data_IF_764681002515
#
_entry.id   IF_764681002515
#
_cell.length_a   1.000
_cell.length_b   1.000
_cell.length_c   1.000
_cell.angle_alpha   90.00
_cell.angle_beta   90.00
_cell.angle_gamma   90.00
#
_symmetry.space_group_name_H-M   'P 1'
#
loop_
_entity.id
_entity.type
_entity.pdbx_description
1 polymer ?
#
# COMPACT_ATOMS: atom_id res chain seq x y z
N UNK A 1 -7.64 6.63 20.30
CA UNK A 1 -6.77 7.00 19.46
C UNK A 1 -6.14 8.15 19.98
N UNK A 2 -5.00 8.55 21.01
CA UNK A 2 -4.91 9.91 21.39
C UNK A 2 -3.48 10.36 20.29
N UNK A 3 -3.93 11.23 19.38
CA UNK A 3 -3.44 11.78 18.24
C UNK A 3 -2.14 12.94 19.09
N UNK A 4 -2.25 13.19 20.32
CA UNK A 4 -1.60 14.24 21.03
C UNK A 4 0.13 13.33 21.47
N UNK A 5 0.67 12.21 21.56
CA UNK A 5 1.76 12.12 21.66
C UNK A 5 2.77 11.18 21.01
N UNK A 6 2.39 11.49 19.58
CA UNK A 6 3.49 11.48 18.43
C UNK A 6 3.95 12.91 17.72
N UNK A 7 3.29 13.89 18.28
CA UNK A 7 4.13 15.27 17.77
C UNK A 7 5.70 15.43 18.54
N UNK A 8 5.97 14.65 19.37
CA UNK A 8 7.41 14.95 20.35
C UNK A 8 8.46 14.15 19.85
N UNK A 9 9.01 13.88 19.21
CA UNK A 9 10.26 12.91 18.59
C UNK A 9 10.82 13.31 17.27
N UNK A 10 11.77 14.42 17.51
CA UNK A 10 12.71 14.76 16.43
C UNK A 10 12.10 15.67 15.57
N UNK A 11 12.84 16.71 15.50
CA UNK A 11 12.43 17.82 14.25
C UNK A 11 13.00 17.60 12.96
N UNK A 12 12.86 16.25 12.18
CA UNK A 12 13.14 16.18 10.81
C UNK A 12 11.73 16.73 10.18
N UNK A 13 12.08 17.98 8.85
CA UNK A 13 10.90 18.65 7.92
C UNK A 13 11.13 17.87 7.06
N UNK A 14 10.09 16.79 7.20
CA UNK A 14 9.35 16.00 6.12
C UNK A 14 8.69 16.65 5.43
N UNK A 15 8.26 16.40 4.15
CA UNK A 15 7.49 17.36 3.41
C UNK A 15 6.06 16.92 3.99
N UNK A 16 5.09 17.89 4.32
CA UNK A 16 4.11 17.67 4.55
C UNK A 16 2.76 17.63 4.03
N UNK A 17 1.72 17.04 3.23
CA UNK A 17 1.17 16.92 2.26
C UNK A 17 -0.57 17.03 2.82
N UNK A 18 -1.18 17.53 2.66
CA UNK A 18 -2.68 17.59 2.87
C UNK A 18 -3.30 16.77 1.73
N UNK A 19 -4.10 15.70 1.85
CA UNK A 19 -5.03 14.58 0.96
C UNK A 19 -6.16 15.68 0.92
N UNK A 20 -6.61 16.30 -0.74
CA UNK A 20 -7.87 16.82 -0.73
C UNK A 20 -8.56 16.09 -1.73
N UNK A 21 -9.75 14.73 -1.02
CA UNK A 21 -10.88 14.74 -1.36
C UNK A 21 -10.74 13.88 -2.52
N UNK A 22 -10.29 12.56 -2.99
CA UNK A 22 -10.84 11.76 -3.50
C UNK A 22 -12.62 11.06 -2.98
N UNK A 23 -12.79 10.45 -3.68
CA UNK A 23 -14.51 9.98 -3.17
C UNK A 23 -14.26 8.53 -2.73
N UNK A 24 -14.40 8.97 -1.32
CA UNK A 24 -14.56 7.60 -0.19
C UNK A 24 -15.55 6.60 0.02
N UNK A 25 -16.39 6.78 -1.63
CA UNK A 25 -17.47 6.05 -1.50
C UNK A 25 -17.09 4.67 -2.18
N UNK A 26 -16.32 4.81 -2.65
CA UNK A 26 -15.16 3.90 -3.85
C UNK A 26 -16.09 3.60 -5.02
N UNK A 27 -16.87 4.11 -5.38
CA UNK A 27 -17.79 4.39 -6.45
C UNK A 27 -17.09 4.98 -7.33
N UNK A 28 -16.45 5.83 -7.95
CA UNK A 28 -15.64 5.90 -8.71
C UNK A 28 -14.16 5.70 -9.04
N UNK A 29 -14.27 5.45 -10.17
CA UNK A 29 -13.38 4.29 -10.79
C UNK A 29 -12.08 5.21 -11.21
N UNK A 30 -11.86 6.58 -11.20
CA UNK A 30 -10.70 7.34 -11.47
C UNK A 30 -10.26 7.05 -10.23
N UNK A 31 -11.01 7.68 -9.02
CA UNK A 31 -10.86 8.26 -7.74
C UNK A 31 -9.91 6.95 -6.89
N UNK A 32 -10.69 5.92 -7.22
CA UNK A 32 -10.09 4.11 -6.50
C UNK A 32 -8.78 3.93 -7.19
N UNK A 33 -8.54 4.41 -8.58
CA UNK A 33 -7.02 4.30 -9.42
C UNK A 33 -6.05 5.52 -8.40
N UNK A 34 -6.36 6.29 -8.28
CA UNK A 34 -5.05 7.30 -7.06
C UNK A 34 -4.98 7.22 -6.14
N UNK A 35 -5.97 6.32 -5.20
CA UNK A 35 -5.53 5.94 -3.65
C UNK A 35 -4.00 4.96 -3.38
N UNK A 36 -4.47 4.40 -4.55
CA UNK A 36 -3.16 3.09 -4.21
C UNK A 36 -1.97 3.70 -4.79
N UNK A 37 -1.88 4.43 -5.98
CA UNK A 37 -0.83 5.38 -6.34
C UNK A 37 -0.30 6.45 -5.08
N UNK A 38 -1.18 7.43 -4.72
CA UNK A 38 -0.41 8.10 -3.52
C UNK A 38 0.22 7.28 -1.92
N UNK A 39 -0.61 5.75 -1.92
CA UNK A 39 0.02 5.40 -0.60
C UNK A 39 1.02 4.85 -1.39
N UNK A 40 1.45 4.29 -2.00
CA UNK A 40 2.60 3.92 -2.48
C UNK A 40 4.16 4.76 -2.50
N UNK A 41 3.43 6.05 -2.93
CA UNK A 41 4.20 7.16 -3.09
C UNK A 41 4.77 7.16 -1.92
N UNK A 42 3.51 7.74 -0.77
CA UNK A 42 4.14 8.28 0.31
C UNK A 42 4.79 7.96 1.45
N UNK A 43 4.23 5.92 1.17
CA UNK A 43 5.02 4.94 2.15
C UNK A 43 6.79 5.16 1.87
N UNK A 44 7.07 4.97 0.45
CA UNK A 44 8.49 4.86 -0.35
C UNK A 44 9.47 6.25 0.43
N UNK A 45 8.57 7.30 0.84
CA UNK A 45 9.41 8.39 0.61
C UNK A 45 9.59 9.31 2.17
N UNK A 46 8.29 8.16 3.27
CA UNK A 46 8.24 7.89 4.20
C UNK A 46 7.31 9.69 4.92
N UNK A 47 6.50 9.96 4.00
CA UNK A 47 5.32 11.52 3.74
C UNK A 47 4.99 11.83 4.75
N UNK A 48 5.06 13.07 5.53
CA UNK A 48 3.98 13.12 6.74
C UNK A 48 2.83 13.94 5.85
N UNK A 49 1.55 13.05 6.31
CA UNK A 49 0.35 13.36 5.48
C UNK A 49 -0.62 13.56 6.51
N UNK A 50 -2.05 13.96 6.19
CA UNK A 50 -3.19 14.25 6.44
C UNK A 50 -4.29 14.58 5.60
N UNK A 51 -5.67 13.94 5.86
CA UNK A 51 -6.70 13.84 5.77
C UNK A 51 -7.70 15.51 5.44
N UNK A 52 -7.95 15.99 4.59
CA UNK A 52 -8.40 16.94 4.52
C UNK A 52 -10.47 16.78 5.68
N UNK A 53 -10.87 15.80 5.22
CA UNK A 53 -12.30 16.16 6.22
C UNK A 53 -12.32 13.99 6.67
N UNK A 54 -11.89 14.21 7.96
CA UNK A 54 -12.07 13.28 8.50
C UNK A 54 -13.89 12.88 9.08
N UNK A 55 -14.51 13.43 8.51
CA UNK A 55 -16.20 13.69 8.99
C UNK A 55 -16.94 12.69 8.27
N UNK A 56 -18.12 12.74 8.30
CA UNK A 56 -19.07 11.84 7.65
C UNK A 56 -20.27 12.42 7.22
N UNK A 57 -21.20 13.13 8.17
CA UNK A 57 -22.48 13.78 7.76
C UNK A 57 -22.11 15.47 8.73
N UNK A 58 -22.43 16.24 7.63
CA UNK A 58 -23.00 17.77 8.05
C UNK A 58 -24.21 17.63 9.25
N UNK A 59 -24.08 18.28 10.29
CA UNK A 59 -25.20 18.77 11.46
C UNK A 59 -26.73 19.32 9.78
N UNK A 60 -26.20 20.37 9.22
CA UNK A 60 -27.12 21.18 8.31
C UNK A 60 -26.28 21.43 7.06
N UNK A 61 -26.89 21.09 6.37
CA UNK A 61 -26.13 21.25 4.80
C UNK A 61 -27.07 21.75 3.55
N UNK A 62 -27.08 22.75 3.53
CA UNK A 62 -28.14 22.96 1.90
C UNK A 62 -29.50 22.59 2.23
N UNK A 63 -30.15 22.88 3.20
CA UNK A 63 -31.67 22.63 3.59
C UNK A 63 -31.50 21.42 3.78
N UNK A 64 -30.70 20.48 4.35
CA UNK A 64 -30.77 19.28 4.61
C UNK A 64 -30.09 18.59 5.88
N UNK A 65 -30.80 18.47 7.07
CA UNK A 65 -30.27 18.03 7.91
C UNK A 65 -29.60 16.61 7.73
N UNK A 66 -28.48 16.41 8.11
CA UNK A 66 -27.84 14.91 8.06
C UNK A 66 -27.52 14.88 6.50
N UNK A 67 -26.75 15.67 6.38
CA UNK A 67 -26.05 15.94 4.87
C UNK A 67 -25.26 14.86 4.39
N UNK A 68 -25.11 13.94 4.26
CA UNK A 68 -23.82 12.53 3.91
C UNK A 68 -22.78 13.96 3.08
N UNK A 69 -21.23 13.80 3.60
CA UNK A 69 -20.01 13.90 2.76
C UNK A 69 -19.86 13.06 2.22
N UNK A 70 -19.98 13.16 0.71
CA UNK A 70 -19.25 11.29 0.33
C UNK A 70 -17.60 11.54 -0.21
N UNK A 71 -16.85 12.88 0.23
CA UNK A 71 -15.58 12.49 0.36
C UNK A 71 -14.81 12.32 1.45
N UNK A 72 -15.99 12.09 2.66
CA UNK A 72 -15.39 12.19 4.01
C UNK A 72 -15.12 10.83 4.47
N UNK A 73 -14.26 10.40 5.25
CA UNK A 73 -13.65 8.78 5.60
C UNK A 73 -15.05 8.25 6.24
N UNK A 74 -15.54 8.89 7.12
CA UNK A 74 -16.36 7.82 8.07
C UNK A 74 -17.61 8.43 7.12
N UNK A 75 -18.53 6.63 7.48
CA UNK A 75 -20.00 6.92 6.67
C UNK A 75 -21.19 7.93 7.32
N UNK A 76 -22.13 8.03 6.88
CA UNK A 76 -23.42 8.48 7.42
C UNK A 76 -23.77 8.76 9.33
N UNK A 77 -23.73 7.92 9.50
CA UNK A 77 -24.01 7.44 10.83
C UNK A 77 -22.94 7.48 11.82
N UNK A 78 -21.53 8.21 11.46
CA UNK A 78 -20.39 8.32 12.16
C UNK A 78 -19.92 6.75 12.89
N UNK A 79 -20.35 5.77 12.41
CA UNK A 79 -19.95 4.32 13.15
C UNK A 79 -18.84 3.66 12.92
N UNK A 80 -18.45 3.88 10.72
CA UNK A 80 -17.85 2.71 10.72
C UNK A 80 -17.11 3.73 9.19
N UNK A 81 -16.28 3.44 8.59
CA UNK A 81 -15.10 3.92 7.20
C UNK A 81 -16.17 3.52 6.40
N UNK A 82 -16.73 4.56 5.12
CA UNK A 82 -17.33 5.07 4.35
C UNK A 82 -16.42 4.00 3.41
N UNK A 83 -15.41 3.59 3.22
CA UNK A 83 -14.92 3.16 2.54
C UNK A 83 -14.06 1.84 3.42
N UNK A 84 -14.61 0.46 3.33
CA UNK A 84 -14.31 -0.55 4.71
C UNK A 84 -12.47 -0.72 3.85
N UNK A 85 -12.20 -1.06 3.32
CA UNK A 85 -10.58 -1.23 3.24
C UNK A 85 -9.86 -0.13 3.42
N UNK A 86 -10.72 1.59 4.01
CA UNK A 86 -10.01 2.55 4.72
C UNK A 86 -8.85 2.15 5.34
N UNK A 87 -8.66 1.77 6.51
CA UNK A 87 -7.99 1.01 7.21
C UNK A 87 -6.67 0.49 7.04
N UNK A 88 -7.07 -1.29 5.75
CA UNK A 88 -6.08 -2.04 5.15
C UNK A 88 -5.26 -0.99 4.41
N UNK A 89 -6.20 -0.05 3.66
CA UNK A 89 -5.46 0.75 2.22
C UNK A 89 -4.13 1.81 3.05
N UNK A 90 -4.04 2.30 4.21
CA UNK A 90 -3.48 2.93 4.86
C UNK A 90 -2.45 2.69 5.93
N UNK A 91 -2.62 1.88 5.87
CA UNK A 91 -1.97 0.88 7.30
C UNK A 91 -0.57 0.93 7.58
N UNK A 92 -0.01 1.25 6.00
CA UNK A 92 1.71 1.44 6.32
C UNK A 92 2.17 2.63 6.10
N UNK A 93 1.11 3.93 5.68
CA UNK A 93 1.75 5.30 5.65
C UNK A 93 1.05 5.89 7.15
N UNK A 94 0.33 5.14 8.01
CA UNK A 94 -0.09 5.22 9.39
C UNK A 94 1.01 5.61 10.20
N UNK A 95 2.37 4.90 9.76
CA UNK A 95 3.31 4.57 10.97
C UNK A 95 4.46 5.05 10.38
N UNK A 96 5.38 5.37 10.75
CA UNK A 96 7.05 5.30 10.49
C UNK A 96 7.51 4.44 9.52
N UNK A 97 8.01 4.66 8.76
CA UNK A 97 8.48 3.19 7.72
C UNK A 97 10.26 3.49 7.84
N UNK A 98 10.60 4.41 7.88
CA UNK A 98 12.02 5.10 8.00
C UNK A 98 12.26 5.94 9.28
N UNK A 99 12.91 4.86 10.45
CA UNK A 99 13.72 5.80 11.19
C UNK A 99 14.92 6.16 10.92
N UNK A 100 15.40 7.53 11.09
CA UNK A 100 16.65 7.98 11.26
C UNK A 100 17.05 7.63 12.36
N UNK A 101 16.65 7.75 13.52
CA UNK A 101 17.83 7.30 15.26
C UNK A 101 17.67 5.55 14.99
N UNK A 102 17.49 4.74 13.48
CA UNK A 102 17.88 3.51 14.15
C UNK A 102 18.92 3.20 13.53
N UNK A 103 19.86 2.37 14.45
CA UNK A 103 21.04 2.20 13.66
C UNK A 103 20.96 0.58 13.22
N UNK A 104 19.54 -0.23 12.85
CA UNK A 104 19.18 -1.37 12.26
C UNK A 104 19.53 -1.41 10.73
N UNK A 105 19.74 -3.06 9.89
CA UNK A 105 19.86 -2.59 8.69
C UNK A 105 19.04 -2.78 8.16
N UNK A 106 19.15 -1.66 7.05
CA UNK A 106 18.56 -1.49 6.17
C UNK A 106 17.81 -2.66 5.64
N UNK A 107 16.32 -2.71 5.12
CA UNK A 107 15.80 -4.19 4.92
C UNK A 107 14.02 -3.31 3.63
N UNK A 108 13.51 -4.23 2.66
CA UNK A 108 12.74 -3.26 2.38
C UNK A 108 11.59 -4.10 2.79
N UNK A 109 10.23 -3.36 2.92
CA UNK A 109 8.66 -4.23 2.93
C UNK A 109 8.35 -4.50 1.30
N UNK A 110 7.86 -5.45 1.24
CA UNK A 110 7.29 -5.88 -0.16
C UNK A 110 5.96 -5.71 0.18
N UNK A 111 5.07 -4.61 -0.55
CA UNK A 111 4.15 -3.90 -0.28
C UNK A 111 3.17 -3.90 -1.69
N UNK A 112 1.98 -4.33 -1.31
CA UNK A 112 1.24 -4.24 -2.56
C UNK A 112 -0.15 -2.98 -2.66
N UNK A 113 0.09 -2.02 -3.28
CA UNK A 113 -0.96 -0.67 -2.98
C UNK A 113 -2.21 -0.68 -3.26
N UNK A 114 -2.44 -1.79 -4.28
CA UNK A 114 -3.85 -2.20 -4.43
C UNK A 114 -4.80 -2.65 -2.97
N UNK A 115 -4.49 -3.15 -2.44
CA UNK A 115 -4.55 -4.30 -1.30
C UNK A 115 -4.47 -3.18 0.41
N UNK A 116 -3.42 -2.73 0.15
CA UNK A 116 -2.54 -1.88 1.16
C UNK A 116 -1.78 -3.31 2.53
N UNK A 117 -1.67 -3.74 1.56
CA UNK A 117 -1.15 -5.30 2.16
C UNK A 117 0.13 -5.95 1.74
N UNK A 118 0.93 -6.42 2.56
CA UNK A 118 2.38 -6.94 2.17
C UNK A 118 2.64 -7.98 2.27
N UNK A 119 3.50 -8.66 1.45
CA UNK A 119 4.12 -10.16 1.13
C UNK A 119 4.43 -10.75 2.41
N UNK A 120 3.92 -11.93 2.60
CA UNK A 120 4.16 -12.64 3.95
C UNK A 120 4.60 -14.52 3.65
N UNK A 121 5.63 -14.67 4.24
CA UNK A 121 5.94 -15.65 3.70
C UNK A 121 5.21 -16.81 5.20
N UNK A 122 4.42 -17.43 4.96
CA UNK A 122 3.84 -18.30 5.98
C UNK A 122 4.63 -19.63 6.42
N UNK A 123 4.54 -20.35 7.63
CA UNK A 123 4.66 -21.48 8.07
C UNK A 123 5.26 -22.62 7.38
N UNK A 124 4.39 -22.57 5.91
CA UNK A 124 4.25 -23.25 4.87
C UNK A 124 4.90 -23.31 3.76
N UNK A 125 5.77 -21.88 3.91
CA UNK A 125 6.55 -21.50 3.02
C UNK A 125 5.64 -21.11 1.73
N UNK A 126 4.76 -21.08 1.76
CA UNK A 126 3.60 -20.00 0.98
C UNK A 126 3.94 -18.68 1.20
N UNK A 127 3.78 -17.89 -0.32
CA UNK A 127 3.70 -16.64 -0.04
C UNK A 127 2.24 -16.31 -0.64
N UNK A 128 1.62 -14.82 0.85
CA UNK A 128 0.51 -14.73 0.45
C UNK A 128 0.68 -13.34 1.11
N UNK A 129 -0.99 -12.58 0.77
CA UNK A 129 -0.76 -11.05 1.49
C UNK A 129 -1.16 -11.22 2.82
N UNK A 130 -0.72 -10.54 3.92
CA UNK A 130 -0.91 -10.36 5.04
C UNK A 130 -1.32 -8.70 5.71
N UNK A 131 -0.69 -8.35 7.05
CA UNK A 131 -0.65 -7.71 7.63
C UNK A 131 0.38 -6.58 7.80
N UNK A 132 1.05 -5.88 7.31
CA UNK A 132 2.42 -5.41 7.25
C UNK A 132 3.02 -5.00 8.63
N UNK A 133 2.49 -5.32 9.71
CA UNK A 133 3.31 -5.70 11.34
C UNK A 133 3.59 -6.55 11.42
N UNK A 134 3.14 -7.69 10.85
CA UNK A 134 4.47 -9.11 11.04
C UNK A 134 5.09 -9.02 9.18
N UNK A 135 5.52 -8.31 8.49
CA UNK A 135 6.12 -8.26 7.64
C UNK A 135 7.35 -9.38 7.13
N UNK A 136 7.74 -9.49 6.59
CA UNK A 136 8.92 -10.09 6.20
C UNK A 136 9.94 -9.49 5.77
N UNK A 137 11.17 -9.24 6.08
CA UNK A 137 12.04 -8.29 5.45
C UNK A 137 13.06 -9.10 4.51
N UNK A 138 12.76 -8.13 3.37
CA UNK A 138 13.37 -8.26 2.05
C UNK A 138 14.56 -7.43 1.32
N UNK A 139 15.91 -8.28 1.23
CA UNK A 139 17.21 -7.41 0.53
C UNK A 139 17.01 -7.46 -1.04
N UNK A 140 17.16 -6.55 -1.84
CA UNK A 140 17.24 -5.85 -3.10
C UNK A 140 18.76 -5.61 -3.16
N UNK A 141 20.26 -6.44 -4.14
CA UNK A 141 21.35 -6.07 -4.21
C UNK A 141 21.36 -5.18 -5.32
N UNK A 142 20.14 -4.61 -6.36
CA UNK A 142 20.25 -3.69 -7.38
C UNK A 142 19.52 -4.14 -8.75
N UNK A 143 19.35 -3.60 -9.85
CA UNK A 143 19.33 -3.98 -10.80
C UNK A 143 20.01 -5.34 -11.33
N UNK A 144 19.14 -6.14 -11.83
CA UNK A 144 19.53 -7.89 -12.01
C UNK A 144 20.12 -8.79 -11.01
N UNK A 145 19.87 -8.15 -10.14
CA UNK A 145 20.10 -9.13 -8.51
C UNK A 145 18.78 -9.82 -8.12
N UNK A 146 18.15 -11.12 -8.04
CA UNK A 146 16.96 -11.85 -7.51
C UNK A 146 17.08 -11.17 -6.23
N UNK A 147 15.98 -10.74 -5.69
CA UNK A 147 15.00 -10.50 -3.97
C UNK A 147 15.21 -11.41 -3.55
N UNK A 148 15.59 -11.28 -2.24
CA UNK A 148 15.57 -12.49 -1.15
C UNK A 148 15.07 -12.46 0.16
N UNK A 149 14.64 -13.12 1.16
CA UNK A 149 14.35 -12.84 2.24
C UNK A 149 15.30 -12.99 3.37
N UNK A 150 15.43 -12.23 4.14
CA UNK A 150 16.49 -12.11 5.04
C UNK A 150 16.45 -12.72 6.09
N UNK A 151 15.22 -13.30 6.51
CA UNK A 151 15.41 -13.70 8.03
C UNK A 151 14.67 -15.37 7.47
N UNK A 152 15.07 -16.01 6.41
CA UNK A 152 14.82 -17.13 6.13
C UNK A 152 15.62 -18.10 5.78
N UNK A 153 15.87 -19.07 6.31
CA UNK A 153 16.73 -20.24 6.09
C UNK A 153 15.84 -21.00 5.08
N UNK A 154 14.94 -20.69 4.54
CA UNK A 154 14.49 -21.25 3.05
C UNK A 154 15.64 -20.92 1.97
N UNK A 155 16.25 -19.37 1.95
CA UNK A 155 16.87 -18.89 1.06
C UNK A 155 16.00 -18.58 -0.40
N UNK A 156 14.71 -18.43 -0.03
CA UNK A 156 13.62 -18.05 -1.21
C UNK A 156 14.14 -16.92 -1.48
N UNK A 157 14.25 -17.04 -3.56
CA UNK A 157 14.75 -15.92 -4.13
C UNK A 157 13.28 -15.36 -5.45
N UNK A 158 13.07 -14.38 -5.48
CA UNK A 158 11.90 -14.35 -6.11
C UNK A 158 12.45 -13.57 -7.63
N UNK A 159 12.91 -14.58 -8.46
CA UNK A 159 13.36 -13.94 -9.96
C UNK A 159 12.79 -15.81 -10.79
N UNK A 160 11.58 -15.23 -12.02
CA UNK A 160 11.10 -15.95 -12.51
C UNK A 160 11.11 -15.61 -14.37
N UNK A 161 11.11 -16.74 -14.89
CA UNK A 161 10.88 -16.52 -16.01
C UNK A 161 10.14 -18.03 -16.57
N UNK A 162 9.20 -18.06 -17.55
CA UNK A 162 8.76 -19.15 -18.13
C UNK A 162 9.88 -20.55 -19.01
N UNK A 163 9.36 -21.96 -18.60
CA UNK A 163 10.26 -22.60 -19.58
C UNK A 163 10.38 -22.29 -21.20
N UNK A 164 10.45 -21.06 -21.56
CA UNK A 164 10.29 -20.32 -22.84
C UNK A 164 10.94 -19.17 -22.60
N UNK A 165 11.56 -18.89 -21.71
CA UNK A 165 12.21 -17.76 -21.36
C UNK A 165 11.11 -16.35 -21.26
N UNK A 166 9.85 -16.47 -21.23
CA UNK A 166 8.97 -15.37 -21.14
C UNK A 166 8.95 -14.68 -19.53
N UNK A 167 8.74 -13.59 -19.18
CA UNK A 167 8.71 -12.94 -18.12
C UNK A 167 7.71 -13.43 -17.42
N UNK A 168 7.58 -13.27 -16.05
CA UNK A 168 6.52 -14.10 -15.20
C UNK A 168 6.13 -12.92 -14.22
N UNK A 169 5.19 -12.26 -13.52
CA UNK A 169 5.22 -11.29 -12.67
C UNK A 169 4.01 -12.38 -11.28
N UNK A 170 4.40 -11.32 -10.40
CA UNK A 170 3.91 -11.79 -9.04
C UNK A 170 2.29 -10.88 -9.29
N UNK A 171 1.61 -12.24 -9.25
CA UNK A 171 -0.25 -11.15 -8.92
C UNK A 171 -0.49 -12.04 -7.74
N UNK A 172 -1.30 -11.14 -7.37
CA UNK A 172 -2.71 -10.83 -6.44
C UNK A 172 -3.87 -11.85 -7.10
N UNK A 173 -3.36 -12.88 -6.23
CA UNK A 173 -5.05 -14.01 -6.43
C UNK A 173 -6.09 -13.73 -6.07
N UNK A 174 -7.01 -12.73 -6.25
CA UNK A 174 -8.45 -12.56 -6.03
C UNK A 174 -9.27 -13.52 -5.50
N UNK A 175 -9.27 -14.58 -5.35
CA UNK A 175 -9.86 -16.04 -4.63
C UNK A 175 -9.34 -16.53 -3.86
N UNK A 176 -8.12 -16.56 -3.47
CA UNK A 176 -7.38 -17.12 -2.48
C UNK A 176 -6.32 -16.12 -1.50
N UNK A 177 -6.28 -14.47 -1.78
CA UNK A 177 -5.36 -13.68 -1.12
C UNK A 177 -3.75 -14.32 -1.32
N UNK A 178 -3.41 -15.37 -2.19
CA UNK A 178 -2.15 -15.72 -2.42
C UNK A 178 -1.34 -14.86 -3.13
N UNK A 179 -0.20 -14.90 -3.63
CA UNK A 179 0.54 -14.17 -4.49
C UNK A 179 0.97 -15.73 -5.29
N UNK A 180 0.60 -15.53 -6.65
CA UNK A 180 1.35 -16.58 -7.74
C UNK A 180 1.78 -15.89 -8.52
N UNK A 181 2.69 -16.97 -9.77
CA UNK A 181 3.23 -16.08 -10.96
C UNK A 181 1.93 -16.27 -12.22
N UNK A 182 1.96 -15.03 -12.93
CA UNK A 182 1.41 -14.84 -14.13
C UNK A 182 2.25 -14.39 -15.13
N UNK A 183 1.83 -14.07 -16.03
CA UNK A 183 2.47 -13.69 -17.40
C UNK A 183 1.93 -12.41 -16.89
N UNK A 184 2.96 -11.36 -17.37
CA UNK A 184 2.91 -9.69 -17.14
C UNK A 184 2.28 -9.19 -17.92
N UNK A 185 1.79 -8.00 -17.18
CA UNK A 185 1.05 -7.51 -18.23
C UNK A 185 1.31 -5.78 -18.27
N UNK A 186 1.16 -5.20 -19.20
CA UNK A 186 1.77 -4.16 -19.83
C UNK A 186 3.24 -3.55 -19.68
N UNK A 187 4.07 -4.72 -19.85
CA UNK A 187 5.67 -4.30 -19.97
C UNK A 187 5.77 -2.96 -20.53
N UNK A 188 6.11 -2.91 -21.68
CA UNK A 188 6.83 -2.50 -22.64
C UNK A 188 5.68 -1.38 -22.93
N UNK A 189 6.61 0.08 -22.61
CA UNK A 189 6.06 1.06 -22.99
C UNK A 189 5.39 1.54 -24.73
N UNK A 190 5.45 0.44 -25.68
CA UNK A 190 5.20 0.89 -26.55
C UNK A 190 4.14 0.01 -27.32
N UNK A 191 3.19 -0.51 -25.94
CA UNK A 191 2.25 -1.67 -26.05
C UNK A 191 0.54 -0.75 -26.17
N UNK A 192 1.09 0.33 -27.21
CA UNK A 192 -0.19 0.61 -27.45
C UNK A 192 -2.00 0.25 -26.88
N UNK A 193 -1.71 -0.78 -27.06
CA UNK A 193 -2.84 -1.66 -27.00
C UNK A 193 -3.27 -2.38 -25.55
N UNK A 194 -2.20 -2.15 -24.26
CA UNK A 194 -2.43 -2.58 -23.17
C UNK A 194 -3.53 -1.96 -22.29
N UNK A 195 -4.68 -2.16 -22.66
CA UNK A 195 -5.77 -1.44 -22.02
C UNK A 195 -6.25 -2.45 -20.19
N UNK A 196 -4.96 -3.27 -20.63
CA UNK A 196 -5.26 -4.81 -18.90
C UNK A 196 -4.65 -3.45 -17.83
N UNK A 197 -5.55 -3.89 -16.76
CA UNK A 197 -5.28 -3.35 -15.01
C UNK A 197 -3.94 -3.89 -14.75
N UNK A 198 -2.93 -3.53 -14.70
CA UNK A 198 -1.53 -4.07 -14.17
C UNK A 198 -1.61 -3.93 -12.62
N UNK A 199 -2.88 -3.18 -11.56
CA UNK A 199 -2.87 -2.89 -9.96
C UNK A 199 -2.35 -4.39 -9.66
N UNK A 200 -3.27 -5.64 -10.13
CA UNK A 200 -2.67 -6.61 -9.09
C UNK A 200 -1.64 -7.37 -9.45
N UNK A 201 -0.89 -6.97 -10.49
CA UNK A 201 0.51 -6.99 -10.50
C UNK A 201 1.48 -6.40 -9.65
N UNK A 202 1.31 -5.56 -9.44
CA UNK A 202 2.20 -4.20 -9.27
C UNK A 202 2.43 -4.14 -7.50
N UNK A 203 3.46 -4.69 -7.44
CA UNK A 203 4.39 -4.90 -6.04
C UNK A 203 5.43 -3.63 -5.64
N UNK A 204 5.53 -3.33 -4.30
CA UNK A 204 6.31 -2.18 -4.41
C UNK A 204 7.83 -2.68 -3.29
N UNK A 205 8.77 -2.42 -3.40
CA UNK A 205 10.04 -2.71 -2.26
C UNK A 205 10.08 -1.43 -1.67
N UNK A 206 10.05 -1.07 -0.57
CA UNK A 206 9.99 0.10 0.59
C UNK A 206 10.47 0.11 1.41
N UNK A 207 11.82 1.04 1.41
CA UNK A 207 12.85 1.04 2.12
C UNK A 207 12.65 1.14 3.45
N UNK A 208 12.89 0.47 4.66
CA UNK A 208 12.19 0.70 5.83
C UNK A 208 13.85 0.50 6.96
N UNK A 209 13.81 0.86 8.04
CA UNK A 209 14.66 1.16 9.17
C UNK A 209 14.19 0.47 10.63
N UNK A 210 12.86 0.25 10.82
CA UNK A 210 11.95 -0.39 11.90
C UNK A 210 12.35 -1.21 11.86
#
# INVERSE_FOLDING_TARGET
MDLRNELRGGHQNLPHCTMNLDDMTGVNSVDNKFLPCFVCYASSVDLDWSLLAFGGSYYYREGTVGAGEPYAVMDYDWKNFRHPKFPANFQLIQKKVQDPSSDLSKSNIMFHPLTGKCAQVKSNNELVLGDCKSHNQWSSEGNGSPIRLMDSATGLHLATTDGNGSLLCLEMDSDSSKIVTRKCICIDDYDSSCLDNPQSQWFQLISTKV
#
